data_IF_385759942054
#
_entry.id   IF_385759942054
#
_cell.length_a   1.000
_cell.length_b   1.000
_cell.length_c   1.000
_cell.angle_alpha   90.00
_cell.angle_beta   90.00
_cell.angle_gamma   90.00
#
_symmetry.space_group_name_H-M   'P 1'
#
loop_
_entity.id
_entity.type
_entity.pdbx_description
1 polymer ?
#
# COMPACT_ATOMS: atom_id res chain seq x y z
N UNK A 1 0.34 -3.68 -6.10
CA UNK A 1 -0.05 -3.61 -4.57
C UNK A 1 -0.54 -4.62 -3.72
N UNK A 2 -0.51 -5.50 -3.64
CA UNK A 2 -0.59 -6.63 -2.67
C UNK A 2 0.31 -6.03 -1.48
N UNK A 3 1.31 -5.64 -1.19
CA UNK A 3 2.73 -5.35 -0.09
C UNK A 3 1.56 -4.16 0.20
N UNK A 4 1.05 -3.26 -0.50
CA UNK A 4 0.40 -1.79 0.06
C UNK A 4 -0.50 -2.12 0.90
N UNK A 5 -1.42 -2.72 0.63
CA UNK A 5 -2.48 -3.86 1.08
C UNK A 5 -2.30 -4.49 2.38
N UNK A 6 -1.47 -5.23 2.55
CA UNK A 6 -1.15 -6.10 3.63
C UNK A 6 -0.10 -5.29 4.80
N UNK A 7 0.35 -4.10 4.21
CA UNK A 7 1.10 -3.17 5.51
C UNK A 7 0.65 -2.33 5.57
N UNK A 8 -0.49 -1.46 5.02
CA UNK A 8 -1.27 -0.34 5.71
C UNK A 8 -0.12 0.79 4.96
N UNK A 9 1.21 0.96 4.59
CA UNK A 9 2.06 1.72 4.05
C UNK A 9 0.87 2.69 3.26
N UNK A 10 1.82 3.98 2.87
CA UNK A 10 1.14 4.90 2.23
C UNK A 10 2.35 4.80 0.94
N UNK A 11 1.62 4.79 -0.27
CA UNK A 11 1.84 4.72 -1.52
C UNK A 11 3.65 5.41 -1.61
N UNK A 12 3.78 6.20 -1.36
CA UNK A 12 4.85 7.05 -1.79
C UNK A 12 5.94 6.53 0.01
N UNK A 13 5.69 6.17 1.12
CA UNK A 13 6.39 4.98 1.66
C UNK A 13 6.75 3.83 0.78
N UNK A 14 5.72 2.98 0.01
CA UNK A 14 6.46 1.56 -0.64
C UNK A 14 6.89 2.17 -1.91
N UNK A 15 6.81 3.27 -2.21
CA UNK A 15 7.77 3.26 -3.59
C UNK A 15 9.18 4.08 -3.42
N UNK A 16 9.28 4.51 -1.80
CA UNK A 16 10.77 4.74 -1.45
C UNK A 16 11.25 3.60 -0.61
N UNK A 17 10.87 2.62 -0.39
CA UNK A 17 10.98 1.73 0.16
C UNK A 17 12.71 1.26 -0.63
N UNK A 18 13.54 0.65 0.57
CA UNK A 18 15.08 -0.24 -0.06
C UNK A 18 15.03 -1.10 0.66
N UNK A 19 15.83 -1.85 -0.12
CA UNK A 19 16.27 -3.15 0.49
C UNK A 19 16.81 -3.49 1.84
N UNK A 20 17.79 -2.31 1.69
CA UNK A 20 18.24 -1.92 3.15
C UNK A 20 17.47 -2.07 4.59
N UNK A 21 16.34 -1.72 4.12
CA UNK A 21 15.25 -1.51 5.31
C UNK A 21 14.27 -2.61 5.69
N UNK A 22 14.27 -3.19 4.97
CA UNK A 22 13.79 -4.87 5.27
C UNK A 22 15.04 -5.99 5.97
N UNK A 23 14.86 -6.13 7.04
CA UNK A 23 15.54 -7.18 7.78
C UNK A 23 14.64 -8.44 7.43
N UNK A 24 15.34 -8.99 6.62
CA UNK A 24 14.57 -10.49 6.81
C UNK A 24 14.75 -11.72 8.28
N UNK A 25 16.02 -11.58 8.72
CA UNK A 25 16.33 -12.63 9.71
C UNK A 25 15.01 -11.32 10.85
N UNK A 26 15.02 -10.94 11.47
CA UNK A 26 14.01 -10.21 12.52
C UNK A 26 12.78 -9.95 11.38
N UNK A 27 12.39 -10.12 10.66
CA UNK A 27 10.58 -9.93 10.22
C UNK A 27 10.65 -8.58 10.57
N UNK A 28 11.20 -7.37 10.12
CA UNK A 28 10.99 -6.50 10.47
C UNK A 28 10.93 -5.45 8.79
N UNK A 29 10.26 -4.62 8.72
CA UNK A 29 10.60 -3.53 7.63
C UNK A 29 10.59 -1.81 8.38
N UNK A 30 11.51 -1.32 7.97
CA UNK A 30 11.66 0.12 8.66
C UNK A 30 10.87 1.03 7.95
N UNK A 31 9.84 2.12 8.09
CA UNK A 31 9.33 3.06 7.42
C UNK A 31 9.83 4.26 7.89
N UNK A 32 10.71 5.28 6.92
CA UNK A 32 11.43 6.36 7.63
C UNK A 32 11.26 7.20 6.50
N UNK A 33 11.17 7.31 5.46
CA UNK A 33 11.24 8.11 3.80
C UNK A 33 9.90 7.69 2.65
N UNK A 34 9.51 8.86 2.65
CA UNK A 34 8.41 8.62 1.54
C UNK A 34 9.04 9.57 0.38
N UNK A 35 9.04 8.73 -1.11
CA UNK A 35 8.78 9.54 -2.18
C UNK A 35 8.01 10.23 -2.61
N UNK A 36 8.50 11.21 -3.06
CA UNK A 36 7.74 12.39 -3.82
C UNK A 36 8.55 12.71 -5.26
N UNK A 37 7.59 13.15 -6.62
CA UNK A 37 7.51 13.76 -7.56
C UNK A 37 7.25 15.32 -7.75
N UNK A 38 8.18 16.15 -7.73
CA UNK A 38 7.66 17.18 -8.23
C UNK A 38 7.85 17.60 -9.81
N UNK A 39 7.11 18.17 -10.63
CA UNK A 39 6.88 18.89 -12.06
C UNK A 39 8.08 19.94 -11.65
N UNK A 40 8.66 20.04 -12.92
CA UNK A 40 9.37 21.41 -13.26
C UNK A 40 7.76 22.77 -13.68
N UNK A 41 8.40 23.91 -12.01
CA UNK A 41 7.62 24.91 -12.37
C UNK A 41 8.37 26.03 -13.24
N UNK A 42 9.76 25.78 -13.63
CA UNK A 42 9.99 26.30 -14.44
C UNK A 42 11.28 25.76 -15.42
N UNK A 43 11.29 26.33 -16.71
CA UNK A 43 12.66 25.49 -16.99
C UNK A 43 13.89 25.19 -16.79
N UNK A 44 13.91 25.72 -15.89
CA UNK A 44 15.40 26.22 -14.71
C UNK A 44 15.61 24.90 -13.86
N UNK A 45 14.15 24.61 -13.41
CA UNK A 45 14.06 23.41 -12.12
C UNK A 45 13.79 22.36 -12.78
N UNK A 46 14.18 21.53 -13.39
CA UNK A 46 13.80 20.13 -13.85
C UNK A 46 13.50 19.07 -13.18
N UNK A 47 12.36 18.63 -13.26
CA UNK A 47 11.03 17.92 -12.62
C UNK A 47 11.89 16.67 -12.19
N UNK A 48 11.64 16.18 -11.06
CA UNK A 48 12.77 15.75 -10.01
C UNK A 48 11.62 14.56 -8.40
N UNK A 49 12.42 13.46 -8.98
CA UNK A 49 12.38 12.60 -7.65
C UNK A 49 12.95 13.29 -6.34
N UNK A 50 12.33 13.43 -5.65
CA UNK A 50 13.18 13.16 -3.77
C UNK A 50 12.92 13.00 -2.86
N UNK A 51 13.27 12.67 -1.67
CA UNK A 51 12.66 12.05 -0.27
C UNK A 51 12.35 13.22 0.27
N UNK A 52 11.09 13.08 1.11
CA UNK A 52 10.88 13.69 2.80
C UNK A 52 11.12 12.50 3.76
N UNK A 53 11.66 13.13 4.44
CA UNK A 53 11.99 12.51 5.62
C UNK A 53 10.66 12.67 6.72
N UNK A 54 10.27 11.78 7.33
CA UNK A 54 9.28 12.44 7.91
C UNK A 54 9.56 13.61 9.06
N UNK A 55 8.66 14.38 8.71
CA UNK A 55 8.74 16.09 9.75
C UNK A 55 8.73 15.20 11.52
N UNK A 56 8.10 14.26 11.68
CA UNK A 56 8.12 13.96 12.86
C UNK A 56 8.31 12.88 13.22
N UNK A 57 8.86 12.32 14.38
CA UNK A 57 9.18 10.70 15.09
C UNK A 57 8.06 9.74 14.80
N UNK A 58 6.97 10.29 14.93
CA UNK A 58 5.48 9.27 14.87
C UNK A 58 5.31 8.38 13.56
N UNK A 59 6.38 9.45 12.59
CA UNK A 59 5.77 8.42 10.79
C UNK A 59 7.27 7.39 10.89
N UNK A 60 8.22 7.45 11.35
CA UNK A 60 9.23 6.49 11.51
C UNK A 60 8.57 5.39 12.31
N UNK A 61 8.63 4.23 11.72
CA UNK A 61 7.95 3.33 12.28
C UNK A 61 8.04 2.20 11.92
N UNK A 62 8.31 0.74 12.52
CA UNK A 62 8.71 -0.62 12.00
C UNK A 62 7.59 -1.34 11.67
N UNK A 63 7.17 -1.70 10.50
CA UNK A 63 6.34 -3.19 10.58
C UNK A 63 6.80 -4.23 10.39
N UNK A 64 6.03 -4.86 11.41
CA UNK A 64 6.44 -6.73 11.28
C UNK A 64 6.50 -7.25 10.12
N UNK A 65 6.96 -8.09 9.69
CA UNK A 65 6.47 -8.92 8.18
C UNK A 65 5.86 -10.00 8.76
N UNK A 66 4.90 -10.32 8.26
CA UNK A 66 3.51 -11.58 8.40
C UNK A 66 4.04 -12.41 6.96
N UNK A 67 3.97 -13.94 7.35
CA UNK A 67 4.76 -14.34 6.55
C UNK A 67 4.63 -14.35 4.54
N UNK A 68 2.76 -14.00 4.45
CA UNK A 68 2.78 -13.25 3.22
C UNK A 68 3.38 -11.85 2.95
N UNK A 69 3.65 -10.92 3.72
CA UNK A 69 4.87 -9.77 3.47
C UNK A 69 6.12 -10.38 3.27
N UNK A 70 6.67 -11.41 3.80
CA UNK A 70 7.63 -12.01 3.61
C UNK A 70 7.95 -12.63 2.15
N UNK A 71 7.02 -13.60 1.91
CA UNK A 71 6.76 -13.80 0.13
C UNK A 71 6.83 -12.82 -0.51
N UNK A 72 5.79 -12.11 -0.54
CA UNK A 72 5.90 -11.20 -1.66
C UNK A 72 7.01 -10.39 -1.61
N UNK A 73 8.12 -9.69 -0.20
CA UNK A 73 9.08 -9.23 -0.76
C UNK A 73 10.34 -10.51 -1.43
N UNK A 74 10.31 -11.28 -0.83
CA UNK A 74 11.22 -12.52 -1.70
C UNK A 74 11.01 -12.59 -3.33
N UNK A 75 9.76 -12.60 -3.92
CA UNK A 75 9.34 -13.14 -5.05
C UNK A 75 9.41 -11.81 -5.40
N UNK A 76 9.26 -10.50 -5.08
CA UNK A 76 10.03 -9.53 -5.82
C UNK A 76 11.33 -9.07 -5.70
N UNK A 77 12.31 -9.79 -5.10
CA UNK A 77 13.60 -9.75 -4.86
C UNK A 77 14.45 -10.30 -6.46
N UNK A 78 13.75 -11.89 -6.31
CA UNK A 78 13.80 -12.65 -7.61
C UNK A 78 13.03 -11.93 -8.75
N UNK A 79 11.90 -11.72 -9.10
CA UNK A 79 11.48 -10.53 -10.26
C UNK A 79 12.49 -9.61 -10.53
N UNK A 80 13.24 -8.44 -9.28
CA UNK A 80 14.17 -7.50 -9.96
C UNK A 80 15.39 -8.23 -10.34
N UNK A 81 16.00 -9.55 -9.53
CA UNK A 81 16.99 -9.79 -10.07
C UNK A 81 17.48 -10.17 -11.50
N UNK A 82 15.68 -11.23 -12.36
CA UNK A 82 15.59 -10.86 -13.35
C UNK A 82 15.68 -9.99 -14.51
N UNK A 83 15.08 -9.07 -13.74
CA UNK A 83 14.99 -7.86 -14.61
C UNK A 83 16.54 -7.42 -14.97
N UNK A 84 16.56 -7.22 -13.74
CA UNK A 84 18.29 -6.79 -13.92
C UNK A 84 19.00 -7.86 -14.69
N UNK A 85 19.16 -8.84 -14.63
CA UNK A 85 19.81 -10.05 -16.27
C UNK A 85 19.23 -9.67 -17.63
N UNK A 86 18.08 -9.65 -17.54
CA UNK A 86 17.24 -9.38 -19.06
C UNK A 86 17.64 -8.05 -19.62
N UNK A 87 17.35 -6.81 -18.62
CA UNK A 87 17.36 -5.07 -19.17
C UNK A 87 18.58 -4.86 -19.16
N UNK A 88 19.97 -5.31 -18.51
CA UNK A 88 20.82 -4.76 -18.20
C UNK A 88 21.00 -3.72 -18.88
N UNK A 89 21.09 -3.59 -20.34
CA UNK A 89 21.69 -2.19 -21.27
C UNK A 89 20.65 -1.11 -21.00
N UNK A 90 19.47 -0.95 -20.13
CA UNK A 90 18.48 0.02 -19.84
C UNK A 90 18.74 0.45 -18.88
N UNK A 91 18.86 -0.40 -17.53
CA UNK A 91 18.76 -0.51 -15.91
C UNK A 91 19.47 0.51 -15.47
N UNK A 92 18.50 1.53 -15.03
CA UNK A 92 19.58 2.88 -14.78
C UNK A 92 19.99 2.97 -13.27
N UNK A 93 21.39 3.40 -13.09
CA UNK A 93 22.06 3.31 -11.61
C UNK A 93 21.55 4.92 -11.20
N UNK A 94 20.22 5.18 -10.86
CA UNK A 94 20.17 6.24 -10.54
C UNK A 94 20.54 6.72 -8.57
N UNK A 95 21.64 7.59 -8.45
CA UNK A 95 22.55 7.63 -6.93
C UNK A 95 21.75 7.74 -6.17
N UNK A 96 20.74 8.43 -6.07
CA UNK A 96 20.03 8.76 -4.95
C UNK A 96 19.00 7.95 -4.59
N UNK A 97 17.99 6.90 -5.49
CA UNK A 97 17.27 6.01 -5.76
C UNK A 97 17.76 4.70 -6.02
N UNK A 98 19.12 4.25 -5.07
CA UNK A 98 19.36 2.71 -5.34
C UNK A 98 18.92 2.10 -4.23
N UNK A 99 18.94 0.59 -4.95
CA UNK A 99 18.58 -0.44 -4.13
C UNK A 99 17.05 0.07 -3.63
N UNK A 100 16.13 0.69 -4.19
CA UNK A 100 14.61 0.39 -4.08
C UNK A 100 13.96 -0.92 -4.30
N UNK A 101 13.11 -1.30 -3.76
CA UNK A 101 12.30 -2.85 -3.70
C UNK A 101 11.64 -2.40 -5.13
N UNK A 102 10.84 -1.16 -5.15
CA UNK A 102 9.60 -1.23 -5.88
C UNK A 102 10.12 -0.20 -7.02
N UNK A 103 10.63 -0.93 -8.18
CA UNK A 103 11.09 0.24 -9.40
C UNK A 103 10.21 -0.29 -10.58
N UNK A 104 10.25 0.75 -11.52
CA UNK A 104 10.11 0.38 -13.32
C UNK A 104 10.81 -0.66 -13.70
N UNK A 105 10.86 -1.27 -14.79
CA UNK A 105 11.85 -2.53 -15.35
C UNK A 105 13.03 -1.89 -15.44
N UNK A 106 13.21 -0.64 -15.86
CA UNK A 106 14.35 -0.01 -16.08
C UNK A 106 15.06 0.58 -15.06
N UNK A 107 14.42 -0.41 -13.80
CA UNK A 107 15.06 0.35 -12.41
C UNK A 107 14.65 1.64 -11.68
N UNK A 108 13.96 2.78 -12.51
CA UNK A 108 13.52 4.38 -11.94
C UNK A 108 12.67 3.89 -10.86
N UNK A 109 12.60 5.07 -10.30
CA UNK A 109 11.61 4.96 -9.48
C UNK A 109 9.87 4.95 -10.09
N UNK A 110 8.91 5.14 -9.42
CA UNK A 110 7.78 4.33 -10.08
C UNK A 110 7.08 5.85 -9.82
N UNK A 111 6.32 6.34 -10.93
CA UNK A 111 5.85 7.39 -10.56
C UNK A 111 4.21 7.32 -9.95
N UNK A 112 3.88 8.05 -8.64
CA UNK A 112 2.82 7.60 -7.93
C UNK A 112 1.68 7.70 -8.85
N UNK A 113 1.23 8.66 -9.87
CA UNK A 113 0.53 8.81 -10.76
C UNK A 113 0.43 7.14 -11.71
N UNK A 114 1.15 6.13 -12.17
CA UNK A 114 1.17 5.15 -12.60
C UNK A 114 0.56 3.82 -11.84
N UNK A 115 0.69 4.62 -10.29
CA UNK A 115 -0.15 3.43 -9.60
C UNK A 115 -1.01 3.59 -9.73
N UNK A 116 -2.04 4.72 -9.43
CA UNK A 116 -3.21 4.95 -9.67
C UNK A 116 -4.08 4.96 -11.39
N UNK A 117 -3.26 5.11 -12.47
CA UNK A 117 -3.32 4.65 -13.59
C UNK A 117 -3.72 3.39 -13.48
N UNK A 118 -3.05 2.40 -13.13
CA UNK A 118 -2.42 1.39 -13.42
C UNK A 118 -3.65 0.32 -12.31
N UNK A 119 -4.45 0.99 -11.27
CA UNK A 119 -5.71 0.64 -10.47
C UNK A 119 -7.23 1.18 -11.78
N UNK A 120 -6.91 2.29 -12.09
CA UNK A 120 -7.92 2.37 -13.58
C UNK A 120 -8.04 1.46 -14.45
N UNK A 121 -7.06 1.08 -14.86
CA UNK A 121 -7.23 0.17 -15.69
C UNK A 121 -7.09 -1.57 -15.49
N UNK A 122 -7.03 -1.87 -14.00
CA UNK A 122 -7.55 -3.10 -13.45
C UNK A 122 -8.97 -2.62 -13.10
N UNK A 123 -9.78 -1.75 -12.84
CA UNK A 123 -11.12 -1.54 -12.56
C UNK A 123 -11.72 -1.81 -14.04
N UNK A 124 -11.70 -0.97 -14.92
CA UNK A 124 -12.16 -0.83 -16.62
C UNK A 124 -12.08 -2.03 -16.78
N UNK A 125 -10.89 -3.20 -16.55
CA UNK A 125 -11.17 -4.59 -17.24
C UNK A 125 -12.00 -5.29 -16.31
N UNK A 126 -11.88 -5.34 -15.22
CA UNK A 126 -12.79 -5.83 -13.93
C UNK A 126 -14.28 -6.09 -14.45
N UNK A 127 -14.80 -4.75 -14.53
CA UNK A 127 -16.07 -4.25 -15.01
C UNK A 127 -16.16 -4.71 -16.27
N UNK A 128 -15.77 -4.78 -17.45
CA UNK A 128 -15.93 -5.28 -18.24
C UNK A 128 -16.16 -6.90 -18.69
N UNK A 129 -15.52 -7.89 -17.63
CA UNK A 129 -15.69 -9.07 -17.67
C UNK A 129 -16.57 -9.33 -16.76
N UNK A 130 -17.44 -8.31 -15.73
CA UNK A 130 -18.50 -8.51 -14.68
C UNK A 130 -19.69 -7.85 -16.13
N UNK A 131 -19.64 -7.25 -17.16
CA UNK A 131 -20.44 -6.93 -17.51
C UNK A 131 -21.25 -8.13 -18.57
N UNK A 132 -19.49 -8.88 -19.02
CA UNK A 132 -20.18 -10.45 -19.71
C UNK A 132 -20.69 -11.00 -18.77
N UNK A 133 -20.18 -11.33 -17.49
CA UNK A 133 -20.90 -12.55 -16.82
C UNK A 133 -22.62 -12.22 -16.89
N UNK A 134 -22.31 -11.16 -16.02
CA UNK A 134 -23.98 -10.46 -15.44
C UNK A 134 -24.87 -10.90 -16.65
N UNK A 135 -24.59 -10.75 -18.17
CA UNK A 135 -25.60 -11.25 -18.87
C UNK A 135 -25.85 -12.81 -19.58
N UNK A 136 -24.50 -13.37 -19.01
CA UNK A 136 -24.85 -14.77 -19.02
C UNK A 136 -25.61 -15.24 -17.97
N UNK A 137 -25.25 -14.61 -16.91
CA UNK A 137 -25.98 -15.34 -15.63
C UNK A 137 -27.78 -14.10 -15.55
N UNK A 138 -27.91 -13.39 -16.35
CA UNK A 138 -29.06 -12.68 -16.59
C UNK A 138 -29.38 -11.94 -15.81
N UNK A 139 -28.47 -11.79 -14.87
CA UNK A 139 -28.48 -10.08 -13.67
C UNK A 139 -28.01 -9.10 -14.11
N UNK A 140 -28.51 -7.70 -13.36
CA UNK A 140 -27.78 -6.37 -13.02
C UNK A 140 -26.31 -6.91 -13.11
N UNK A 141 -25.24 -5.96 -13.41
CA UNK A 141 -24.00 -5.58 -13.40
C UNK A 141 -23.87 -4.91 -12.20
N UNK A 142 -22.65 -5.86 -11.79
CA UNK A 142 -22.36 -5.34 -10.14
C UNK A 142 -20.99 -4.80 -10.77
N UNK A 143 -20.78 -3.17 -10.87
CA UNK A 143 -19.92 -2.36 -11.21
C UNK A 143 -18.90 -2.45 -10.30
N UNK A 144 -17.49 -2.58 -10.16
CA UNK A 144 -16.60 -2.58 -9.47
C UNK A 144 -16.41 -0.81 -9.39
N UNK A 145 -16.50 0.18 -8.47
CA UNK A 145 -15.98 1.26 -8.14
C UNK A 145 -14.81 1.84 -8.31
N UNK A 146 -14.18 3.04 -8.97
CA UNK A 146 -13.08 2.76 -9.02
C UNK A 146 -12.52 3.85 -7.72
N UNK A 147 -11.07 2.84 -7.09
CA UNK A 147 -10.59 3.58 -5.85
C UNK A 147 -9.21 3.63 -5.99
N UNK A 148 -8.25 4.72 -5.26
CA UNK A 148 -6.94 4.94 -5.53
C UNK A 148 -6.32 4.29 -4.08
N UNK A 149 -4.90 4.25 -5.00
CA UNK A 149 -3.79 4.07 -3.37
C UNK A 149 -4.17 4.48 -2.41
N UNK A 150 -4.93 5.37 -2.01
CA UNK A 150 -5.13 5.50 -0.23
C UNK A 150 -6.09 4.59 0.15
N UNK A 151 -7.38 4.02 -1.03
CA UNK A 151 -8.29 3.04 -0.22
C UNK A 151 -7.57 1.92 0.14
N UNK A 152 -6.35 1.40 -0.15
CA UNK A 152 -5.70 -0.02 -0.25
C UNK A 152 -5.14 0.17 1.73
N UNK A 153 -4.82 1.06 1.72
CA UNK A 153 -4.40 1.65 3.14
C UNK A 153 -5.82 1.55 4.25
N UNK A 154 -7.01 2.40 3.95
CA UNK A 154 -8.04 2.09 4.21
C UNK A 154 -8.55 0.56 4.53
N UNK A 155 -8.57 -0.03 3.52
CA UNK A 155 -8.64 -1.37 3.72
C UNK A 155 -8.11 -2.12 4.84
N UNK A 156 -6.84 -2.01 4.42
CA UNK A 156 -5.74 -2.85 5.60
C UNK A 156 -6.30 -2.35 6.53
N UNK A 157 -6.69 -0.98 7.30
CA UNK A 157 -7.06 -0.37 8.61
C UNK A 157 -8.09 -1.14 9.00
N UNK A 158 -9.62 -0.93 8.11
CA UNK A 158 -10.71 -1.57 7.91
C UNK A 158 -10.92 -3.58 8.55
N UNK A 159 -9.43 -3.92 7.91
CA UNK A 159 -9.47 -5.31 8.26
C UNK A 159 -8.61 -5.35 9.41
N UNK A 160 -8.18 -4.85 9.72
CA UNK A 160 -7.41 -4.68 11.23
C UNK A 160 -8.37 -5.02 12.30
N UNK A 161 -9.38 -3.92 12.21
CA UNK A 161 -10.62 -3.59 13.41
C UNK A 161 -11.44 -4.98 13.42
N UNK A 162 -12.07 -4.91 11.53
CA UNK A 162 -12.63 -5.95 12.02
C UNK A 162 -11.91 -7.47 12.25
N UNK A 163 -10.79 -7.52 12.66
CA UNK A 163 -10.02 -8.91 12.92
C UNK A 163 -9.56 -8.67 14.66
N UNK A 164 -10.38 -7.14 15.17
CA UNK A 164 -10.11 -6.92 16.71
C UNK A 164 -8.92 -6.83 16.96
N UNK A 165 -7.86 -6.30 16.09
CA UNK A 165 -6.74 -5.76 16.17
C UNK A 165 -6.95 -4.13 17.14
N UNK A 166 -6.36 -4.32 18.32
CA UNK A 166 -6.42 -2.70 18.98
C UNK A 166 -5.72 -1.77 18.21
N UNK A 167 -6.91 -0.67 18.42
CA UNK A 167 -6.56 0.64 18.03
C UNK A 167 -4.99 1.40 17.87
N UNK A 168 -4.62 1.20 19.13
CA UNK A 168 -3.46 1.83 19.56
C UNK A 168 -2.25 1.06 18.56
N UNK A 169 -2.72 -0.02 18.50
CA UNK A 169 -1.34 -0.74 17.30
C UNK A 169 -1.68 -0.52 15.80
N UNK A 170 -2.74 -0.75 15.50
CA UNK A 170 -3.57 -0.41 14.47
C UNK A 170 -2.90 1.40 13.83
N UNK A 171 -3.00 2.28 14.75
CA UNK A 171 -2.60 3.47 14.72
C UNK A 171 -0.93 3.87 14.68
N UNK A 172 -0.14 3.03 15.43
CA UNK A 172 1.33 2.68 15.21
C UNK A 172 1.98 1.81 14.37
N UNK A 173 1.05 1.14 13.51
CA UNK A 173 1.45 0.24 12.37
C UNK A 173 1.17 1.33 10.76
N UNK A 174 0.28 1.84 11.23
CA UNK A 174 -0.34 2.81 9.92
C UNK A 174 0.77 4.16 10.33
N UNK A 175 0.94 4.61 11.03
CA UNK A 175 2.18 5.66 11.99
C UNK A 175 1.18 7.61 11.53
N UNK A 176 0.10 7.44 12.46
CA UNK A 176 -1.07 8.15 12.32
C UNK A 176 -0.51 9.40 13.49
N UNK A 177 0.04 10.60 13.53
CA UNK A 177 -0.17 11.48 14.65
C UNK A 177 -0.86 11.40 15.73
N UNK A 178 -2.29 11.31 15.07
CA UNK A 178 -3.65 11.69 15.99
C UNK A 178 -4.22 10.61 15.76
N UNK A 179 -5.43 10.39 17.13
CA UNK A 179 -6.41 9.46 16.86
C UNK A 179 -7.55 10.18 15.62
N UNK A 180 -7.97 10.86 15.49
CA UNK A 180 -9.16 11.13 14.71
C UNK A 180 -8.52 11.23 13.30
N UNK A 181 -7.52 10.47 12.33
CA UNK A 181 -7.01 9.86 11.15
C UNK A 181 -7.65 8.62 11.47
N UNK A 182 -7.69 7.94 12.55
CA UNK A 182 -8.13 6.57 12.69
C UNK A 182 -9.37 6.41 13.19
N UNK A 183 -10.36 7.77 13.99
CA UNK A 183 -11.37 7.25 14.47
C UNK A 183 -12.24 7.00 13.50
N UNK A 184 -12.68 7.87 12.69
CA UNK A 184 -13.98 7.64 11.21
C UNK A 184 -13.86 6.31 10.84
N UNK A 185 -12.86 5.68 10.63
CA UNK A 185 -13.03 3.98 10.34
C UNK A 185 -13.31 3.63 11.25
N UNK A 186 -12.92 3.80 12.14
CA UNK A 186 -13.02 2.45 13.29
C UNK A 186 -14.45 2.83 14.10
N UNK A 187 -15.13 4.16 13.83
CA UNK A 187 -16.43 3.99 14.53
C UNK A 187 -17.28 3.41 13.42
N UNK A 188 -17.41 3.11 12.41
CA UNK A 188 -18.01 2.54 11.43
C UNK A 188 -18.04 0.90 11.56
N UNK A 189 -16.57 0.04 11.85
CA UNK A 189 -16.81 -1.25 12.28
C UNK A 189 -17.10 -1.29 13.27
N UNK A 190 -16.85 -0.50 14.49
CA UNK A 190 -17.42 -0.60 15.69
C UNK A 190 -19.13 -0.66 15.66
N UNK A 191 -19.68 -0.08 14.98
CA UNK A 191 -21.01 0.43 15.22
C UNK A 191 -21.73 -1.16 14.63
N UNK A 192 -21.26 -1.81 13.26
CA UNK A 192 -21.30 -3.47 12.96
C UNK A 192 -20.68 -4.06 14.07
N UNK A 193 -19.90 -4.37 14.57
CA UNK A 193 -19.86 -5.07 15.83
C UNK A 193 -20.41 -5.29 16.79
N UNK A 194 -20.54 -3.61 17.16
CA UNK A 194 -21.65 -4.06 18.65
C UNK A 194 -23.14 -4.20 18.48
N UNK A 195 -23.87 -4.44 16.82
CA UNK A 195 -25.01 -4.74 16.80
C UNK A 195 -24.84 -6.63 16.91
N UNK A 196 -23.85 -7.06 16.03
CA UNK A 196 -23.44 -8.09 16.35
C UNK A 196 -23.28 -8.53 17.28
N UNK A 197 -22.19 -8.38 18.24
CA UNK A 197 -22.05 -8.50 19.78
C UNK A 197 -23.24 -8.31 21.16
N UNK A 198 -23.76 -6.97 20.54
CA UNK A 198 -25.05 -7.25 21.27
C UNK A 198 -25.75 -8.33 20.65
N UNK A 199 -25.89 -8.95 19.83
CA UNK A 199 -26.96 -9.63 19.17
C UNK A 199 -27.15 -11.48 19.79
N UNK A 200 -25.34 -11.40 20.21
CA UNK A 200 -24.56 -12.67 20.49
C UNK A 200 -25.03 -12.43 22.49
N UNK A 201 -24.94 -11.72 22.31
CA UNK A 201 -24.92 -11.26 23.81
C UNK A 201 -25.90 -11.72 24.77
N UNK A 202 -25.80 -13.04 25.36
CA UNK A 202 -26.70 -13.84 26.27
C UNK A 202 -26.63 -13.26 27.93
N UNK A 203 -27.41 -12.55 28.21
CA UNK A 203 -27.42 -11.63 29.41
C UNK A 203 -28.57 -13.09 29.75
N UNK A 204 -27.15 -13.73 30.95
CA UNK A 204 -27.98 -14.98 32.00
C UNK A 204 -28.94 -15.84 31.38
N UNK A 205 -28.37 -16.94 31.66
CA UNK A 205 -29.27 -18.13 31.68
C UNK A 205 -29.26 -18.72 33.40
#
# INVERSE_FOLDING_TARGET
MKFAVTTGCRIGEVLGLKWEDCDFEKRKIRINKTIHYSKASSPVEGSKFFYTTAKTISSNRVIPMTDEVYEILQNQKIKQTEQKMWKRSIWKQHKEFQNLVFTCSDGSPVYYYNVNSAIKDYVAKINVIEIELAKEEKREPKIFELFTCHTLRHTYATRCYENGVDQQVVQKLLGHSTLAMTTDLYTHVSEEKKKEEVAELKILA
#
